data_IF_653746992989
#
_entry.id   IF_653746992989
#
_cell.length_a   1.000
_cell.length_b   1.000
_cell.length_c   1.000
_cell.angle_alpha   90.00
_cell.angle_beta   90.00
_cell.angle_gamma   90.00
#
_symmetry.space_group_name_H-M   'P 1'
#
loop_
_entity.id
_entity.type
_entity.pdbx_description
1 polymer ?
#
# COMPACT_ATOMS: atom_id res chain seq x y z
N UNK A 1 12.65 66.53 2.35
CA UNK A 1 14.18 65.88 1.97
C UNK A 1 13.58 65.58 0.53
N UNK A 2 13.97 66.56 -0.32
CA UNK A 2 14.44 66.97 -1.59
C UNK A 2 15.54 67.20 -2.36
N UNK A 3 15.84 66.55 -3.78
CA UNK A 3 16.87 66.95 -4.13
C UNK A 3 18.32 66.69 -4.29
N UNK A 4 19.10 65.67 -4.94
CA UNK A 4 20.38 65.83 -5.33
C UNK A 4 20.50 65.30 -6.80
N UNK A 5 21.39 66.79 -7.56
CA UNK A 5 21.03 66.45 -9.20
C UNK A 5 22.67 65.93 -9.16
N UNK A 6 22.86 65.22 -10.60
CA UNK A 6 23.69 64.44 -11.41
C UNK A 6 24.78 64.85 -11.54
N UNK A 7 26.12 64.72 -12.17
CA UNK A 7 26.54 64.67 -13.49
C UNK A 7 26.81 63.71 -14.12
N UNK A 8 26.84 63.18 -15.63
CA UNK A 8 27.29 62.10 -16.24
C UNK A 8 28.98 62.42 -16.64
N UNK A 9 29.69 61.68 -17.17
CA UNK A 9 30.41 61.31 -18.33
C UNK A 9 31.45 60.11 -18.37
N UNK A 10 31.19 59.49 -19.50
CA UNK A 10 32.21 58.27 -20.08
C UNK A 10 33.89 58.17 -19.49
N UNK A 11 34.65 56.91 -19.84
CA UNK A 11 34.90 56.44 -20.74
C UNK A 11 35.38 54.53 -20.50
N UNK A 12 35.57 54.35 -21.66
CA UNK A 12 35.77 52.97 -21.30
C UNK A 12 37.53 52.91 -21.41
N UNK A 13 38.27 51.73 -21.01
CA UNK A 13 39.17 51.22 -21.03
C UNK A 13 39.35 49.94 -21.01
N UNK A 14 39.52 49.00 -22.52
CA UNK A 14 40.04 47.78 -22.90
C UNK A 14 40.97 47.06 -21.95
N UNK A 15 41.45 46.40 -21.16
CA UNK A 15 42.46 45.68 -21.59
C UNK A 15 42.22 44.19 -21.56
N UNK A 16 43.16 43.76 -22.48
CA UNK A 16 43.32 42.36 -22.47
C UNK A 16 44.00 42.26 -21.55
N UNK A 17 43.88 40.74 -20.88
CA UNK A 17 44.87 39.87 -19.95
C UNK A 17 44.86 38.60 -20.02
N UNK A 18 45.51 37.61 -20.66
CA UNK A 18 45.49 36.26 -20.52
C UNK A 18 46.00 35.64 -19.14
N UNK A 19 45.69 34.41 -18.58
CA UNK A 19 46.12 33.39 -18.17
C UNK A 19 44.76 33.21 -16.69
N UNK A 20 44.84 31.98 -16.40
CA UNK A 20 45.22 30.76 -16.43
C UNK A 20 43.97 29.79 -16.24
N UNK A 21 43.62 28.68 -16.51
CA UNK A 21 43.15 27.46 -16.25
C UNK A 21 42.52 27.01 -15.29
N UNK A 22 41.03 27.11 -14.97
CA UNK A 22 40.29 27.12 -13.82
C UNK A 22 40.20 25.25 -13.65
N UNK A 23 40.71 24.94 -12.22
CA UNK A 23 40.78 23.59 -11.83
C UNK A 23 39.41 23.71 -11.76
N UNK A 24 38.60 21.90 -12.41
CA UNK A 24 37.43 22.12 -11.96
C UNK A 24 37.10 21.35 -10.66
N UNK A 25 36.99 21.86 -9.79
CA UNK A 25 36.22 21.53 -8.18
C UNK A 25 35.21 20.42 -8.86
N UNK A 26 34.66 19.28 -8.67
CA UNK A 26 34.00 18.19 -8.54
C UNK A 26 33.06 18.68 -7.83
N UNK A 27 31.67 19.54 -8.15
CA UNK A 27 30.43 19.82 -7.80
C UNK A 27 29.66 18.40 -7.05
N UNK A 28 29.79 18.22 -5.96
CA UNK A 28 29.41 17.72 -4.95
C UNK A 28 27.69 17.27 -5.72
N UNK A 29 27.79 16.03 -6.48
CA UNK A 29 26.11 16.03 -6.97
C UNK A 29 25.48 15.62 -5.86
N UNK A 30 24.60 16.86 -4.87
CA UNK A 30 23.22 16.20 -4.09
C UNK A 30 22.43 15.25 -5.36
N UNK A 31 22.45 13.76 -4.92
CA UNK A 31 21.82 13.17 -5.38
C UNK A 31 20.14 13.99 -4.96
N UNK A 32 19.44 13.87 -5.75
CA UNK A 32 18.16 13.90 -4.87
C UNK A 32 17.72 13.03 -3.97
N UNK A 33 17.28 13.10 -2.78
CA UNK A 33 16.89 12.34 -1.83
C UNK A 33 15.59 11.95 -2.73
N UNK A 34 15.85 10.83 -2.52
CA UNK A 34 14.47 10.08 -3.29
C UNK A 34 13.66 10.77 -2.28
N UNK A 35 12.43 11.10 -2.81
CA UNK A 35 11.10 11.35 -1.44
C UNK A 35 10.33 9.67 -1.18
N UNK A 36 10.52 8.83 -0.46
CA UNK A 36 10.45 7.78 0.41
C UNK A 36 8.97 7.60 -0.37
N UNK A 37 9.09 6.57 -1.50
CA UNK A 37 8.29 6.50 -2.77
C UNK A 37 7.25 5.73 -1.90
N UNK A 38 6.91 5.48 -0.62
CA UNK A 38 6.13 4.63 0.46
C UNK A 38 5.47 6.00 1.72
N UNK A 39 4.22 5.52 2.17
CA UNK A 39 3.74 6.42 2.79
C UNK A 39 3.52 5.30 4.23
N UNK A 40 3.72 4.07 3.79
CA UNK A 40 2.69 3.17 4.64
C UNK A 40 4.26 1.89 4.76
N UNK A 41 4.58 1.37 5.70
CA UNK A 41 5.47 0.03 6.02
C UNK A 41 4.31 -0.70 5.84
N UNK A 42 3.38 -0.96 6.81
CA UNK A 42 2.47 -2.09 6.32
C UNK A 42 1.26 -1.53 6.01
N UNK A 43 0.56 -2.58 5.06
CA UNK A 43 -0.94 -2.30 4.89
C UNK A 43 -1.96 -4.16 5.46
N UNK A 44 -2.48 -3.62 6.29
CA UNK A 44 -3.52 -4.57 6.59
C UNK A 44 -4.53 -4.81 5.92
N UNK A 45 -4.91 -5.93 5.48
CA UNK A 45 -6.65 -6.19 4.31
C UNK A 45 -6.47 -6.80 5.23
N UNK A 46 -8.19 -6.98 5.50
CA UNK A 46 -8.78 -7.85 6.65
C UNK A 46 -10.50 -7.65 6.09
N UNK A 47 -10.96 -8.29 6.84
CA UNK A 47 -13.17 -8.69 6.63
C UNK A 47 -12.59 -7.47 8.57
N UNK A 48 -13.45 -6.46 8.43
CA UNK A 48 -13.95 -5.68 9.44
C UNK A 48 -14.54 -6.43 10.31
N UNK A 49 -15.73 -6.82 10.19
CA UNK A 49 -16.67 -7.49 10.90
C UNK A 49 -16.05 -8.79 12.03
N UNK A 50 -14.82 -9.16 11.16
CA UNK A 50 -14.53 -10.67 12.14
C UNK A 50 -13.32 -10.28 13.00
N UNK A 51 -12.31 -9.49 12.58
CA UNK A 51 -11.29 -9.13 13.05
C UNK A 51 -10.92 -7.55 13.38
N UNK A 52 -11.53 -6.56 13.47
CA UNK A 52 -11.30 -5.13 13.75
C UNK A 52 -10.94 -4.97 15.19
N UNK A 53 -11.53 -5.50 15.74
CA UNK A 53 -12.15 -5.25 17.42
C UNK A 53 -11.34 -5.96 18.20
N UNK A 54 -11.01 -6.99 17.20
CA UNK A 54 -9.73 -8.14 18.23
C UNK A 54 -8.79 -8.12 17.26
N UNK A 55 -7.90 -9.15 17.11
CA UNK A 55 -6.86 -9.48 16.11
C UNK A 55 -6.01 -8.37 15.68
N UNK A 56 -6.83 -7.58 14.70
CA UNK A 56 -6.46 -7.06 13.63
C UNK A 56 -5.84 -5.36 14.07
N UNK A 57 -6.94 -5.11 15.28
CA UNK A 57 -6.80 -3.82 16.13
C UNK A 57 -6.37 -3.94 16.94
N UNK A 58 -5.36 -4.88 17.61
CA UNK A 58 -4.75 -5.53 18.54
C UNK A 58 -3.13 -5.02 17.67
N UNK A 59 -3.03 -6.00 16.75
CA UNK A 59 -1.74 -5.97 15.52
C UNK A 59 -1.33 -4.44 14.96
N UNK A 60 -2.56 -3.71 14.50
CA UNK A 60 -2.42 -2.70 14.28
C UNK A 60 -1.52 -1.44 15.54
N UNK A 61 -2.21 -1.69 16.63
CA UNK A 61 -2.44 -0.62 17.69
C UNK A 61 -0.67 -1.35 18.33
N UNK A 62 -0.19 -2.58 18.10
CA UNK A 62 1.00 -3.07 18.72
C UNK A 62 2.03 -2.44 17.85
N UNK A 63 1.96 -2.37 16.28
CA UNK A 63 2.65 -1.93 15.75
C UNK A 63 2.83 -0.26 15.17
N UNK A 64 1.94 0.63 15.80
CA UNK A 64 1.79 1.42 15.61
C UNK A 64 2.82 2.36 16.96
N UNK A 65 2.55 1.46 18.03
CA UNK A 65 3.17 1.66 19.46
C UNK A 65 4.93 1.12 19.21
N UNK A 66 5.80 0.33 18.29
CA UNK A 66 6.48 0.64 17.65
C UNK A 66 7.13 1.52 16.92
N UNK A 67 6.37 2.40 16.31
CA UNK A 67 6.91 3.38 14.81
C UNK A 67 6.88 3.20 14.09
N UNK A 68 5.96 2.04 13.89
CA UNK A 68 5.83 1.23 12.20
C UNK A 68 4.30 1.88 11.48
N UNK A 69 4.49 2.89 10.13
CA UNK A 69 2.99 3.19 9.77
C UNK A 69 2.33 2.03 8.84
N UNK A 70 1.30 2.35 9.52
CA UNK A 70 0.46 1.06 9.59
C UNK A 70 -1.01 1.74 8.42
N UNK A 71 -1.02 1.18 7.38
CA UNK A 71 -2.50 1.59 6.64
C UNK A 71 -3.60 0.75 6.77
N UNK A 72 -4.30 0.41 7.56
CA UNK A 72 -5.64 -0.16 8.27
C UNK A 72 -7.01 -0.09 6.74
N UNK A 73 -6.74 -1.25 5.66
CA UNK A 73 -8.26 -0.92 5.42
C UNK A 73 -9.19 -1.67 6.02
N UNK A 74 -10.22 -1.40 6.33
CA UNK A 74 -11.63 -1.40 6.90
C UNK A 74 -12.69 -1.24 6.53
N UNK A 75 -13.22 -2.43 5.73
CA UNK A 75 -14.67 -2.32 5.06
C UNK A 75 -15.67 -1.02 5.75
N UNK A 76 -15.73 -0.88 6.88
CA UNK A 76 -16.92 0.47 7.34
C UNK A 76 -16.27 1.69 6.68
N UNK A 77 -15.20 2.15 5.92
CA UNK A 77 -14.54 3.56 5.67
C UNK A 77 -15.71 3.94 4.58
N UNK A 78 -16.09 4.53 4.91
CA UNK A 78 -17.94 4.64 4.29
C UNK A 78 -17.77 5.11 2.48
N UNK A 79 -18.70 4.31 2.23
CA UNK A 79 -18.53 3.95 0.67
C UNK A 79 -19.21 5.81 -0.28
N UNK A 80 -18.03 5.73 -0.76
CA UNK A 80 -18.22 7.06 -1.74
C UNK A 80 -16.86 7.64 -2.01
N UNK A 81 -16.15 7.62 -1.36
CA UNK A 81 -14.65 8.52 -1.64
C UNK A 81 -13.38 7.72 -1.81
N UNK A 82 -13.13 6.71 -1.72
CA UNK A 82 -12.57 5.86 -1.29
C UNK A 82 -11.41 4.89 -2.21
N UNK A 83 -12.20 4.90 -3.61
CA UNK A 83 -11.41 3.71 -4.29
C UNK A 83 -10.13 4.13 -4.64
N UNK A 84 -10.10 5.59 -5.53
CA UNK A 84 -8.45 5.65 -5.61
C UNK A 84 -7.44 5.99 -4.56
N UNK A 85 -7.88 6.28 -3.52
CA UNK A 85 -7.12 6.37 -2.36
C UNK A 85 -6.75 5.30 -1.63
N UNK A 86 -7.72 4.13 -1.81
CA UNK A 86 -7.09 2.90 -1.34
C UNK A 86 -6.34 2.18 -2.02
N UNK A 87 -6.45 2.04 -3.34
CA UNK A 87 -5.48 1.62 -4.18
C UNK A 87 -3.73 1.91 -4.35
N UNK A 88 -4.43 3.95 -3.97
CA UNK A 88 -3.45 4.18 -3.92
C UNK A 88 -2.48 3.99 -3.06
N UNK A 89 -2.74 3.43 -1.72
CA UNK A 89 -2.00 3.39 -0.07
C UNK A 89 -1.75 1.90 -0.44
N UNK A 90 -2.38 1.13 -1.21
CA UNK A 90 -1.67 -0.76 -1.45
C UNK A 90 -0.30 0.09 -1.78
N UNK A 91 -0.52 0.84 -3.09
CA UNK A 91 0.81 1.25 -4.17
C UNK A 91 1.93 2.10 -3.21
N UNK A 92 1.35 2.68 -2.41
CA UNK A 92 2.28 3.37 -1.58
C UNK A 92 2.43 2.70 -0.28
N UNK A 93 2.50 1.44 -0.34
CA UNK A 93 2.75 0.39 1.07
C UNK A 93 3.89 -0.70 0.93
N UNK A 94 4.90 -0.41 1.60
CA UNK A 94 5.87 -1.80 1.66
C UNK A 94 5.85 -3.41 1.50
N UNK A 95 4.90 -3.51 2.95
CA UNK A 95 4.63 -4.67 3.36
C UNK A 95 2.97 -4.90 3.51
N UNK A 96 2.48 -5.91 2.95
CA UNK A 96 1.35 -6.48 2.95
C UNK A 96 0.71 -7.84 3.80
N UNK A 97 -0.49 -7.45 4.58
CA UNK A 97 -0.37 -8.35 5.31
C UNK A 97 -1.97 -8.71 5.25
N UNK A 98 -2.52 -9.87 4.57
CA UNK A 98 -3.47 -10.03 4.58
C UNK A 98 -3.93 -10.91 5.42
N UNK A 99 -5.27 -10.41 6.13
CA UNK A 99 -5.88 -11.23 7.54
C UNK A 99 -7.17 -12.31 6.74
N UNK A 100 -6.43 -13.63 6.51
CA UNK A 100 -7.75 -14.28 5.95
C UNK A 100 -8.80 -14.74 7.15
N UNK A 101 -9.78 -14.61 7.48
CA UNK A 101 -10.63 -15.12 8.59
C UNK A 101 -12.05 -15.70 7.47
N UNK A 102 -12.89 -16.40 7.90
CA UNK A 102 -13.98 -16.97 7.79
C UNK A 102 -14.67 -16.46 6.57
N UNK A 103 -15.04 -15.01 7.52
CA UNK A 103 -16.21 -13.94 6.45
C UNK A 103 -15.13 -12.70 4.98
N UNK A 104 -13.39 -13.30 5.01
CA UNK A 104 -13.12 -12.38 3.69
C UNK A 104 -13.51 -12.34 2.74
N UNK A 105 -13.39 -13.94 1.88
CA UNK A 105 -14.29 -13.72 0.67
C UNK A 105 -15.76 -13.48 0.65
N UNK A 106 -16.22 -13.23 1.94
CA UNK A 106 -17.91 -12.66 1.38
C UNK A 106 -17.64 -11.38 0.94
N UNK A 107 -16.62 -10.56 1.50
CA UNK A 107 -16.35 -9.24 0.78
C UNK A 107 -15.76 -9.11 -0.51
N UNK A 108 -16.31 -8.25 -1.42
CA UNK A 108 -16.00 -8.00 -3.01
C UNK A 108 -14.43 -6.69 -2.87
N UNK A 109 -14.73 -6.12 -1.44
CA UNK A 109 -13.94 -5.67 -1.89
C UNK A 109 -12.46 -6.21 -1.47
N UNK A 110 -12.16 -6.94 0.14
CA UNK A 110 -11.69 -8.03 0.26
C UNK A 110 -10.95 -8.61 -0.86
N UNK A 111 -11.82 -8.94 -1.24
CA UNK A 111 -10.59 -9.90 -2.93
C UNK A 111 -10.53 -8.80 -4.11
N UNK A 112 -11.09 -7.73 -4.33
CA UNK A 112 -10.19 -6.73 -4.77
C UNK A 112 -8.73 -6.00 -4.68
N UNK A 113 -8.81 -6.13 -2.97
CA UNK A 113 -7.68 -6.06 -2.79
C UNK A 113 -6.41 -6.40 -2.82
N UNK A 114 -6.72 -8.25 -2.61
CA UNK A 114 -5.73 -9.37 -2.84
C UNK A 114 -5.38 -9.38 -3.91
N UNK A 115 -5.63 -9.08 -5.27
CA UNK A 115 -6.14 -8.95 -6.41
C UNK A 115 -4.23 -7.72 -6.57
N UNK A 116 -4.71 -6.59 -6.00
CA UNK A 116 -3.99 -5.78 -6.32
C UNK A 116 -2.50 -5.90 -5.08
N UNK A 117 -2.76 -6.40 -4.50
CA UNK A 117 -1.71 -6.91 -3.43
C UNK A 117 -0.54 -7.50 -4.31
N UNK A 118 -1.08 -8.72 -5.16
CA UNK A 118 -0.52 -9.39 -5.51
C UNK A 118 0.09 -8.99 -6.91
N UNK A 119 -0.57 -8.18 -7.44
CA UNK A 119 -0.03 -7.38 -8.62
C UNK A 119 1.34 -6.14 -8.34
N UNK A 120 1.48 -5.92 -7.27
CA UNK A 120 2.51 -5.07 -6.23
C UNK A 120 3.30 -5.80 -6.29
N UNK A 121 3.46 -7.36 -6.45
CA UNK A 121 4.89 -8.04 -6.40
C UNK A 121 6.02 -7.49 -5.06
N UNK A 122 5.43 -7.27 -3.97
CA UNK A 122 6.22 -7.11 -3.08
C UNK A 122 5.87 -7.58 -1.61
N UNK A 123 6.24 -7.83 -0.52
CA UNK A 123 6.54 -9.00 0.34
C UNK A 123 4.98 -9.30 0.93
N UNK A 124 4.27 -10.21 0.77
CA UNK A 124 3.00 -10.18 1.50
C UNK A 124 3.56 -11.41 2.69
N UNK A 125 2.71 -10.96 3.80
CA UNK A 125 2.86 -11.96 4.89
C UNK A 125 1.49 -12.54 5.24
N UNK A 126 0.77 -13.65 4.95
CA UNK A 126 -0.44 -14.05 5.16
C UNK A 126 -0.62 -14.14 6.61
N UNK A 127 -1.85 -13.91 7.09
CA UNK A 127 -2.50 -14.38 8.41
C UNK A 127 -3.18 -15.38 8.30
N UNK A 128 -3.67 -16.96 8.28
CA UNK A 128 -4.89 -17.63 8.00
C UNK A 128 -5.61 -17.69 9.83
N UNK A 129 -6.44 -16.34 9.90
CA UNK A 129 -6.95 -16.42 11.25
C UNK A 129 -8.51 -16.96 11.12
N UNK A 130 -8.60 -18.41 12.17
CA UNK A 130 -9.82 -19.48 12.32
C UNK A 130 -9.73 -19.92 10.93
N UNK A 131 -8.95 -20.09 9.92
CA UNK A 131 -9.11 -20.68 8.99
C UNK A 131 -7.77 -21.71 8.13
N UNK A 132 -7.69 -22.80 7.22
CA UNK A 132 -7.10 -23.19 7.48
C UNK A 132 -6.24 -22.71 5.87
N UNK A 133 -4.92 -22.96 5.88
CA UNK A 133 -4.49 -22.29 4.87
C UNK A 133 -5.26 -22.77 3.43
N UNK A 134 -5.13 -24.23 3.16
CA UNK A 134 -5.79 -25.32 2.48
C UNK A 134 -7.28 -24.61 2.56
N UNK A 135 -8.20 -23.55 2.83
CA UNK A 135 -9.51 -23.17 2.68
C UNK A 135 -9.11 -21.75 1.40
N UNK A 136 -8.20 -21.15 1.70
CA UNK A 136 -7.94 -19.79 1.40
C UNK A 136 -7.28 -20.60 -0.34
N UNK A 137 -6.11 -21.46 -0.27
CA UNK A 137 -5.42 -21.92 -1.50
C UNK A 137 -6.40 -22.35 -2.66
N UNK A 138 -7.41 -23.44 -2.28
CA UNK A 138 -8.42 -23.54 -3.05
C UNK A 138 -9.63 -23.71 -2.60
N UNK A 139 -9.85 -22.06 -1.89
CA UNK A 139 -11.37 -21.44 -1.79
C UNK A 139 -12.31 -22.94 -1.63
N UNK A 140 -12.03 -23.43 -0.69
CA UNK A 140 -13.35 -25.00 -0.13
C UNK A 140 -13.09 -24.02 1.60
N UNK A 141 -14.19 -24.87 2.28
CA UNK A 141 -14.80 -24.31 3.87
C UNK A 141 -15.11 -23.63 3.75
N UNK A 142 -15.17 -22.11 4.52
CA UNK A 142 -16.00 -20.65 4.35
C UNK A 142 -15.40 -19.94 3.40
N UNK A 143 -14.82 -20.34 2.47
CA UNK A 143 -14.45 -19.78 0.97
C UNK A 143 -15.77 -20.33 -0.09
N UNK A 144 -16.18 -21.62 0.38
CA UNK A 144 -16.84 -21.91 -1.00
C UNK A 144 -18.12 -21.29 -1.06
N UNK A 145 -18.65 -20.62 -0.10
CA UNK A 145 -20.34 -20.28 -0.08
C UNK A 145 -19.88 -18.92 -0.29
N UNK A 146 -19.00 -18.29 -0.32
CA UNK A 146 -18.35 -17.10 -0.58
C UNK A 146 -18.68 -16.82 -2.47
N UNK A 147 -17.73 -17.95 -3.07
CA UNK A 147 -17.61 -17.66 -4.00
C UNK A 147 -18.84 -18.51 -5.09
N UNK A 148 -19.53 -19.58 -4.71
CA UNK A 148 -20.86 -20.08 -4.90
C UNK A 148 -22.10 -18.72 -4.76
N UNK A 149 -21.62 -17.83 -3.97
CA UNK A 149 -22.85 -16.43 -3.20
C UNK A 149 -22.39 -15.30 -5.35
N UNK A 150 -20.74 -15.05 -5.01
CA UNK A 150 -20.37 -13.93 -6.06
C UNK A 150 -20.83 -14.88 -7.41
N UNK A 151 -20.78 -16.32 -7.87
CA UNK A 151 -20.64 -16.68 -9.16
C UNK A 151 -22.40 -16.65 -9.75
N UNK A 152 -22.84 -16.51 -8.70
CA UNK A 152 -24.65 -16.30 -9.00
C UNK A 152 -24.85 -14.71 -9.34
N UNK A 153 -24.33 -14.19 -8.70
CA UNK A 153 -24.64 -12.48 -8.88
C UNK A 153 -24.16 -11.96 -9.89
N UNK A 154 -25.21 -11.46 -10.85
CA UNK A 154 -25.54 -11.16 -11.92
C UNK A 154 -24.76 -9.87 -12.46
N UNK A 155 -24.49 -9.11 -11.39
CA UNK A 155 -23.67 -7.64 -11.29
C UNK A 155 -21.91 -7.77 -11.10
N UNK A 156 -21.64 -9.25 -11.10
CA UNK A 156 -20.05 -9.55 -11.14
C UNK A 156 -20.12 -10.33 -12.32
N UNK A 157 -18.90 -10.18 -12.94
CA UNK A 157 -18.06 -10.98 -14.22
C UNK A 157 -17.58 -12.26 -13.78
N UNK A 158 -17.88 -13.07 -14.31
CA UNK A 158 -17.33 -14.65 -14.16
C UNK A 158 -15.26 -14.58 -14.26
N UNK A 159 -15.26 -13.72 -14.75
CA UNK A 159 -14.10 -13.36 -15.58
C UNK A 159 -13.38 -12.41 -13.88
N UNK A 160 -14.00 -11.20 -13.73
CA UNK A 160 -13.45 -11.06 -12.46
C UNK A 160 -13.61 -12.28 -10.72
N UNK A 161 -14.22 -13.14 -10.57
CA UNK A 161 -14.21 -14.14 -9.51
C UNK A 161 -13.26 -14.94 -10.25
N UNK A 162 -12.89 -15.23 -11.21
CA UNK A 162 -11.60 -16.34 -11.98
C UNK A 162 -10.03 -15.20 -11.03
N UNK A 163 -10.00 -13.88 -11.68
CA UNK A 163 -9.20 -13.71 -10.98
C UNK A 163 -8.90 -12.84 -9.57
N UNK A 164 -9.72 -13.19 -8.76
CA UNK A 164 -9.84 -13.58 -7.25
C UNK A 164 -9.41 -14.52 -6.69
N UNK A 165 -10.22 -15.72 -7.21
CA UNK A 165 -10.03 -17.35 -7.45
C UNK A 165 -7.87 -17.49 -7.52
N UNK A 166 -7.55 -16.90 -8.33
CA UNK A 166 -5.82 -16.84 -8.63
C UNK A 166 -5.29 -16.32 -7.63
N UNK A 167 -5.87 -15.00 -7.40
CA UNK A 167 -5.58 -14.00 -6.41
C UNK A 167 -4.94 -14.91 -5.20
N UNK A 168 -5.97 -15.49 -4.49
CA UNK A 168 -5.91 -16.43 -3.21
C UNK A 168 -5.41 -17.76 -3.51
N UNK A 169 -5.66 -18.21 -4.57
CA UNK A 169 -4.71 -19.65 -4.63
C UNK A 169 -3.42 -19.01 -4.46
N UNK A 170 -2.68 -17.89 -4.99
CA UNK A 170 -1.46 -17.51 -4.89
C UNK A 170 -0.52 -16.62 -3.66
N UNK A 171 -1.85 -16.15 -3.28
CA UNK A 171 -1.54 -15.91 -1.59
C UNK A 171 -1.45 -16.73 -0.31
N UNK A 172 -2.39 -18.11 -1.20
CA UNK A 172 -2.21 -19.17 0.10
C UNK A 172 -1.39 -20.29 -0.06
N UNK A 173 -0.46 -20.05 -1.19
CA UNK A 173 0.93 -20.75 -1.58
C UNK A 173 1.55 -19.96 -0.28
N UNK A 174 1.89 -18.85 -0.66
CA UNK A 174 3.31 -18.27 0.43
C UNK A 174 2.83 -18.54 2.02
N UNK A 175 3.97 -18.72 2.31
CA UNK A 175 4.45 -19.43 4.15
C UNK A 175 3.66 -18.14 4.82
N UNK A 176 3.15 -18.59 5.84
CA UNK A 176 2.70 -17.30 6.74
C UNK A 176 2.43 -17.96 8.44
N UNK A 177 1.28 -17.66 9.04
CA UNK A 177 1.13 -17.71 10.43
C UNK A 177 -0.49 -18.10 10.18
N UNK A 178 -0.91 -19.16 11.46
CA UNK A 178 -2.12 -20.35 11.22
C UNK A 178 -2.63 -19.37 12.65
N UNK A 179 -3.53 -18.87 12.86
CA UNK A 179 -3.83 -18.12 14.56
C UNK A 179 -5.67 -19.02 14.73
N UNK A 180 -5.41 -19.75 15.47
CA UNK A 180 -6.45 -20.18 16.19
C UNK A 180 -7.67 -18.71 17.12
N UNK A 181 -8.64 -18.68 16.81
CA UNK A 181 -9.48 -17.99 17.47
C UNK A 181 -9.63 -18.21 18.54
N UNK A 182 -9.30 -17.44 19.89
CA UNK A 182 -9.56 -18.03 21.54
C UNK A 182 -11.12 -17.25 21.49
N UNK A 183 -11.99 -17.38 21.85
CA UNK A 183 -13.42 -17.01 22.65
C UNK A 183 -12.78 -16.51 23.86
N UNK A 184 -12.53 -15.20 23.55
CA UNK A 184 -12.69 -14.49 24.87
C UNK A 184 -13.86 -14.05 24.89
#
# INVERSE_FOLDING_TARGET
MESSRSPQCSEKHHYEGEEPEASSRPSSSSSPVKKDEFEYDVFLSFRGPDTRDGFTGHLCAFLQSKGITVFMDSENLEKGQKVKDLFESIERSKIFVPIFSKGYAHSRWCLMEIVKIIDCKRLIIPVFFDVEPGNVRHQTGPFALAFKRHLRNKRIDKEEVSRWSAALTGAGEVSGYTLAGTQG
#
